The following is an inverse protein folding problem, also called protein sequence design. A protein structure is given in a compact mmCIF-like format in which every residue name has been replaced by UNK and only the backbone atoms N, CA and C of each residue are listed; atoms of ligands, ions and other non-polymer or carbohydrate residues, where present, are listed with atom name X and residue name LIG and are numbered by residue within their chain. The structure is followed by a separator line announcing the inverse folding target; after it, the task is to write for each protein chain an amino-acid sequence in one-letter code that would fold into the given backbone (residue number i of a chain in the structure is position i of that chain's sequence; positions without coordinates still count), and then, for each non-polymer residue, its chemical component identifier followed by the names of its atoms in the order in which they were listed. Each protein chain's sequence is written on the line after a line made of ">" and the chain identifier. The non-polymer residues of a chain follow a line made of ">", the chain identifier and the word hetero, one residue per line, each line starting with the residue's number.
data_IF_461600461435
#
_entry.id   IF_461600461435
#
_cell.length_a   1.000
_cell.length_b   1.000
_cell.length_c   1.000
_cell.angle_alpha   90.00
_cell.angle_beta   90.00
_cell.angle_gamma   90.00
#
_symmetry.space_group_name_H-M   'P 1'
#
loop_
_entity.id
_entity.type
_entity.pdbx_description
1 polymer ?
#
# COMPACT_ATOMS: atom_id res chain seq x y z
N UNK A 1 -0.60 13.06 -8.00
CA UNK A 1 0.51 12.08 -8.10
C UNK A 1 0.94 11.56 -9.21
N UNK A 2 2.20 11.12 -10.13
CA UNK A 2 2.76 10.62 -11.07
C UNK A 2 3.46 9.18 -10.33
N UNK A 3 3.03 8.40 -10.60
CA UNK A 3 3.77 7.33 -10.27
C UNK A 3 4.60 7.18 -11.72
N UNK A 4 5.67 6.83 -11.24
CA UNK A 4 7.20 6.17 -12.05
C UNK A 4 7.33 4.65 -12.12
N UNK A 5 7.95 4.60 -11.33
CA UNK A 5 8.14 2.65 -10.78
C UNK A 5 7.12 1.98 -9.85
N UNK A 6 7.16 1.05 -9.77
CA UNK A 6 6.22 0.10 -8.68
C UNK A 6 7.38 -1.49 -9.09
N UNK A 7 7.21 -1.73 -7.68
CA UNK A 7 7.36 -3.23 -7.30
C UNK A 7 6.88 -3.70 -6.59
N UNK A 8 6.63 -4.97 -5.69
CA UNK A 8 5.78 -5.35 -4.97
C UNK A 8 6.27 -6.81 -4.79
N UNK A 9 5.40 -7.16 -3.75
CA UNK A 9 5.61 -8.55 -3.31
C UNK A 9 4.91 -8.64 -2.02
N UNK A 10 4.22 -10.17 -2.04
CA UNK A 10 3.13 -10.32 -1.37
C UNK A 10 3.93 -11.70 -1.23
N UNK A 11 4.06 -12.00 0.16
CA UNK A 11 5.19 -13.00 0.43
C UNK A 11 3.92 -14.03 1.07
N UNK A 12 2.70 -13.77 1.16
CA UNK A 12 2.00 -14.43 1.58
C UNK A 12 1.47 -15.26 0.78
N UNK A 13 0.82 -15.06 -0.57
CA UNK A 13 0.79 -15.62 -1.37
C UNK A 13 1.95 -16.01 -3.16
N UNK A 14 3.51 -15.70 -2.04
CA UNK A 14 4.22 -15.51 -2.88
C UNK A 14 3.99 -14.88 -4.54
N UNK A 15 3.06 -14.07 -4.65
CA UNK A 15 2.98 -13.04 -6.03
C UNK A 15 3.99 -11.76 -5.94
N UNK A 16 5.05 -12.25 -7.27
CA UNK A 16 5.72 -10.71 -7.11
C UNK A 16 5.52 -9.95 -8.32
N UNK A 17 5.45 -8.45 -8.74
CA UNK A 17 5.22 -7.74 -9.09
C UNK A 17 6.44 -7.20 -9.49
N UNK A 18 7.24 -7.96 -10.15
CA UNK A 18 8.89 -7.18 -11.01
C UNK A 18 8.51 -5.63 -11.24
N UNK A 19 9.49 -5.27 -11.29
CA UNK A 19 9.74 -3.53 -11.80
C UNK A 19 8.83 -3.41 -12.99
N UNK A 20 7.69 -2.53 -12.44
CA UNK A 20 7.02 -1.65 -13.94
C UNK A 20 7.36 -0.49 -13.78
N UNK A 21 7.41 0.05 -15.09
CA UNK A 21 7.22 1.69 -15.15
C UNK A 21 6.25 2.08 -15.72
N UNK A 22 5.53 3.15 -15.34
CA UNK A 22 4.16 3.85 -15.80
C UNK A 22 4.59 5.21 -16.72
N UNK A 23 3.79 5.24 -17.57
CA UNK A 23 4.03 6.78 -18.57
C UNK A 23 3.08 7.32 -18.13
N UNK A 24 2.91 8.66 -18.25
CA UNK A 24 2.02 9.68 -18.08
C UNK A 24 0.52 9.36 -18.20
N UNK A 25 0.37 8.71 -19.09
CA UNK A 25 -0.97 7.41 -19.19
C UNK A 25 -0.84 6.59 -20.00
N UNK A 26 -1.38 5.11 -18.84
CA UNK A 26 -0.66 3.99 -18.54
C UNK A 26 -2.43 3.09 -18.81
N UNK A 27 -2.33 2.20 -19.96
CA UNK A 27 -3.40 1.63 -20.17
C UNK A 27 -2.66 -0.02 -20.09
N UNK A 28 -3.67 -0.75 -19.16
CA UNK A 28 -3.35 -2.64 -18.59
C UNK A 28 -4.43 -3.18 -19.06
N UNK A 29 -3.77 -3.78 -20.74
CA UNK A 29 -4.43 -4.64 -21.76
C UNK A 29 -4.02 -5.76 -21.62
N UNK A 30 -4.84 -6.56 -22.06
CA UNK A 30 -4.45 -8.37 -21.94
C UNK A 30 -5.61 -9.05 -21.41
N UNK A 31 -5.36 -10.61 -21.65
CA UNK A 31 -6.29 -11.08 -21.92
C UNK A 31 -6.84 -11.24 -20.27
N UNK A 32 -8.19 -12.25 -19.76
CA UNK A 32 -8.76 -12.22 -18.92
C UNK A 32 -7.31 -13.02 -17.59
N UNK A 33 -7.43 -12.70 -16.64
CA UNK A 33 -6.74 -13.46 -15.38
C UNK A 33 -5.21 -13.67 -15.52
N UNK A 34 -4.79 -12.44 -16.32
CA UNK A 34 -2.80 -11.85 -16.79
C UNK A 34 -2.23 -11.56 -15.69
N UNK A 35 -3.48 -11.24 -14.26
CA UNK A 35 -2.86 -10.27 -13.17
C UNK A 35 -3.22 -8.78 -13.24
N UNK A 36 -4.11 -8.32 -14.12
CA UNK A 36 -4.10 -6.55 -14.02
C UNK A 36 -4.80 -5.97 -12.86
N UNK A 37 -5.62 -6.23 -12.17
CA UNK A 37 -5.96 -6.36 -11.10
C UNK A 37 -5.74 -6.23 -10.01
N UNK A 38 -4.34 -7.17 -10.02
CA UNK A 38 -3.32 -7.32 -8.78
C UNK A 38 -2.31 -6.30 -8.94
N UNK A 39 -2.15 -5.72 -10.19
CA UNK A 39 -1.18 -4.26 -10.27
C UNK A 39 -1.84 -3.20 -9.94
N UNK A 40 -3.42 -3.49 -10.03
CA UNK A 40 -4.10 -2.30 -9.61
C UNK A 40 -4.18 -2.14 -7.90
N UNK A 41 -4.39 -3.48 -7.41
CA UNK A 41 -4.42 -3.51 -5.83
C UNK A 41 -3.05 -3.40 -5.37
N UNK A 42 -2.25 -3.43 -5.72
CA UNK A 42 -1.00 -3.07 -5.65
C UNK A 42 -0.77 -1.53 -5.27
N UNK A 43 -1.23 -1.04 -6.41
CA UNK A 43 -1.26 0.71 -5.90
C UNK A 43 -1.93 0.91 -4.48
N UNK A 44 -3.30 -0.08 -4.23
CA UNK A 44 -3.95 0.51 -3.63
C UNK A 44 -3.94 -0.31 -2.16
N UNK A 45 -2.85 -1.07 -1.87
CA UNK A 45 -1.95 -1.41 -0.68
C UNK A 45 -1.35 -0.36 -0.02
N UNK A 46 -0.18 0.22 -1.39
CA UNK A 46 0.74 0.84 -0.96
C UNK A 46 -0.11 2.25 -0.34
N UNK A 47 -1.39 2.30 -0.99
CA UNK A 47 -1.53 3.62 -0.30
C UNK A 47 -2.45 3.42 0.70
N UNK A 48 -2.69 2.50 0.88
CA UNK A 48 -3.64 2.13 2.77
C UNK A 48 -2.41 1.88 3.62
N UNK A 49 -0.94 1.68 2.78
CA UNK A 49 0.25 1.95 4.19
C UNK A 49 0.63 2.92 4.20
N UNK A 50 0.10 4.29 3.24
CA UNK A 50 0.31 5.32 3.64
C UNK A 50 -0.62 5.99 4.50
N UNK A 51 -1.85 5.34 4.69
CA UNK A 51 -2.60 5.70 5.35
C UNK A 51 -2.53 5.10 6.58
N UNK A 52 -1.53 4.02 7.34
CA UNK A 52 -1.36 3.53 8.40
C UNK A 52 -1.87 2.04 8.80
N UNK A 53 -2.23 1.85 7.11
CA UNK A 53 -2.42 0.54 7.31
C UNK A 53 -1.80 -0.64 7.71
N UNK A 54 -1.37 -1.71 8.28
CA UNK A 54 -0.39 -2.91 8.74
C UNK A 54 -0.95 -4.11 8.05
N UNK A 55 -0.13 -3.96 7.17
CA UNK A 55 -0.49 -5.27 5.84
C UNK A 55 0.75 -6.32 6.41
N UNK A 56 0.45 -7.87 6.21
CA UNK A 56 1.10 -8.82 6.46
C UNK A 56 2.20 -9.49 5.31
N UNK A 57 3.60 -9.26 5.75
CA UNK A 57 4.41 -10.30 4.36
C UNK A 57 4.61 -9.26 3.22
N UNK A 58 4.27 -7.88 2.68
CA UNK A 58 4.21 -7.17 1.46
C UNK A 58 5.73 -6.66 1.50
N UNK A 59 6.27 -6.25 0.71
CA UNK A 59 7.40 -5.26 0.43
C UNK A 59 7.06 -4.36 -0.89
N UNK A 60 7.14 -3.40 -0.46
CA UNK A 60 6.83 -2.64 -1.90
C UNK A 60 8.01 -1.60 -1.58
N UNK A 61 8.20 -1.04 -3.22
CA UNK A 61 8.96 0.16 -3.72
C UNK A 61 7.96 0.61 -4.81
N UNK A 62 7.99 2.10 -4.61
CA UNK A 62 7.47 2.69 -5.67
C UNK A 62 8.21 4.56 -5.68
N UNK A 63 8.38 4.94 -6.63
CA UNK A 63 8.88 6.25 -7.48
C UNK A 63 7.82 7.08 -7.59
N UNK A 64 7.53 8.35 -7.37
CA UNK A 64 6.49 8.69 -7.99
C UNK A 64 7.05 10.42 -8.18
N UNK A 65 6.53 11.18 -8.71
CA UNK A 65 6.83 12.69 -8.65
C UNK A 65 5.39 13.08 -8.28
N UNK A 66 5.73 14.53 -7.31
CA UNK A 66 4.78 15.24 -6.47
C UNK A 66 3.84 15.91 -8.31
N UNK A 67 2.59 16.49 -7.56
CA UNK A 67 2.43 18.04 -8.46
C UNK A 67 3.26 19.24 -8.15
N UNK A 68 4.28 19.24 -7.13
CA UNK A 68 5.04 19.89 -6.76
C UNK A 68 6.08 19.82 -7.14
N UNK A 69 6.28 18.63 -8.21
CA UNK A 69 7.59 18.20 -8.70
C UNK A 69 8.65 17.51 -8.40
N UNK A 70 8.50 17.23 -7.01
CA UNK A 70 9.54 16.23 -6.32
C UNK A 70 9.52 15.16 -6.22
N UNK A 71 10.48 14.54 -6.36
CA UNK A 71 10.51 12.80 -6.95
C UNK A 71 10.74 12.36 -5.34
N UNK A 72 9.68 11.32 -5.42
CA UNK A 72 9.69 10.50 -3.95
C UNK A 72 9.88 9.28 -4.61
N UNK A 73 10.40 8.57 -3.85
CA UNK A 73 11.45 6.94 -3.85
C UNK A 73 10.88 6.69 -2.44
N UNK A 74 10.02 5.91 -2.32
CA UNK A 74 9.69 4.86 -1.10
C UNK A 74 9.74 3.23 -0.61
N UNK A 75 10.38 2.97 0.08
CA UNK A 75 10.67 1.30 -0.23
C UNK A 75 10.13 0.75 1.43
N UNK A 76 9.95 -0.43 1.58
CA UNK A 76 9.62 -0.94 2.96
C UNK A 76 9.27 -2.15 2.47
N UNK A 77 9.00 -3.10 3.85
CA UNK A 77 8.99 -4.05 4.41
C UNK A 77 8.14 -4.39 5.00
N UNK A 78 6.75 -4.98 5.54
CA UNK A 78 6.81 -5.67 6.78
C UNK A 78 6.80 -7.19 6.80
N UNK A 79 6.79 -7.66 8.72
CA UNK A 79 7.17 -8.46 8.41
C UNK A 79 6.03 -9.29 7.91
N UNK A 80 6.31 -11.15 7.89
CA UNK A 80 5.99 -12.02 7.25
C UNK A 80 5.38 -13.03 8.72
N UNK A 81 4.21 -12.86 9.34
CA UNK A 81 3.37 -13.76 9.90
C UNK A 81 3.08 -14.84 10.17
N UNK A 82 3.10 -15.25 8.03
CA UNK A 82 2.61 -16.54 7.99
C UNK A 82 1.07 -16.22 7.52
N UNK A 83 0.51 -17.55 7.24
CA UNK A 83 -1.06 -17.45 6.45
C UNK A 83 -1.85 -17.74 7.63
N UNK A 84 -2.26 -16.64 8.07
CA UNK A 84 -3.79 -16.84 8.67
C UNK A 84 -4.88 -16.29 8.20
N UNK A 85 -6.25 -16.94 8.61
CA UNK A 85 -7.11 -16.24 7.68
C UNK A 85 -7.59 -15.41 8.33
N UNK A 86 -7.72 -14.66 9.44
CA UNK A 86 -7.23 -13.42 9.75
C UNK A 86 -6.85 -12.23 9.48
N UNK A 87 -5.59 -12.76 9.30
CA UNK A 87 -4.05 -11.98 8.34
C UNK A 87 -4.68 -11.71 7.00
N UNK A 88 -5.10 -12.64 6.31
CA UNK A 88 -5.85 -12.26 5.18
C UNK A 88 -7.39 -11.39 4.83
N UNK A 89 -8.08 -11.75 5.11
CA UNK A 89 -9.32 -11.10 5.00
C UNK A 89 -9.16 -9.72 5.56
N UNK A 90 -8.52 -9.40 7.06
CA UNK A 90 -8.39 -7.92 7.77
C UNK A 90 -9.64 -7.73 8.43
N UNK A 91 -10.24 -8.64 8.62
CA UNK A 91 -11.22 -8.89 10.02
C UNK A 91 -10.68 -8.23 11.39
N UNK A 92 -11.10 -7.07 11.71
CA UNK A 92 -10.90 -6.54 13.09
C UNK A 92 -9.04 -6.77 13.83
N UNK A 93 -8.68 -6.42 14.40
CA UNK A 93 -8.11 -4.63 14.99
C UNK A 93 -8.94 -4.62 16.23
N UNK A 94 -8.27 -5.48 17.35
CA UNK A 94 -7.77 -5.20 19.09
C UNK A 94 -6.65 -5.40 19.51
N UNK A 95 -5.66 -6.56 19.17
CA UNK A 95 -4.91 -6.45 19.80
C UNK A 95 -3.36 -5.94 18.62
N UNK A 96 -2.72 -5.06 19.46
CA UNK A 96 -1.38 -4.52 18.64
C UNK A 96 -0.40 -5.60 18.54
N UNK A 97 -0.18 -6.62 19.41
CA UNK A 97 0.96 -7.84 19.58
C UNK A 97 0.50 -8.90 17.75
N UNK A 98 -0.50 -8.58 17.36
CA UNK A 98 -0.73 -9.38 16.06
C UNK A 98 -0.79 -8.65 14.36
N UNK A 99 -0.96 -7.65 15.08
CA UNK A 99 -0.58 -6.52 13.94
C UNK A 99 0.94 -6.90 13.37
N UNK A 100 0.98 -6.79 11.98
CA UNK A 100 2.83 -6.40 11.63
C UNK A 100 3.34 -5.64 11.75
N UNK A 101 4.60 -6.00 11.99
CA UNK A 101 5.43 -4.63 12.08
C UNK A 101 6.26 -4.34 11.15
N UNK A 102 6.59 -2.99 10.85
CA UNK A 102 7.63 -2.56 9.43
C UNK A 102 9.13 -3.11 10.12
N UNK A 103 9.75 -4.12 9.20
CA UNK A 103 11.13 -4.30 9.06
C UNK A 103 12.20 -3.64 8.65
N UNK A 104 11.53 -2.78 7.56
CA UNK A 104 12.70 -1.84 6.92
C UNK A 104 11.70 -0.29 6.74
N UNK A 105 12.20 0.44 6.27
CA UNK A 105 11.33 1.65 5.61
C UNK A 105 12.48 2.85 5.25
N UNK A 106 12.59 3.20 3.81
CA UNK A 106 13.56 4.29 3.25
C UNK A 106 12.55 5.44 2.94
N UNK A 107 12.34 6.33 2.87
CA UNK A 107 12.14 7.81 2.26
C UNK A 107 12.85 8.46 1.18
N UNK A 108 13.22 8.78 0.03
CA UNK A 108 14.25 9.79 -0.14
C UNK A 108 13.12 10.65 -1.19
N UNK A 109 13.63 12.05 -0.98
CA UNK A 109 12.84 13.03 -1.69
C UNK A 109 14.32 13.38 -2.75
N UNK A 110 13.80 13.45 -3.85
CA UNK A 110 15.10 13.96 -4.64
C UNK A 110 16.47 13.33 -4.70
N UNK A 111 16.20 11.99 -4.28
CA UNK A 111 17.71 10.92 -4.39
C UNK A 111 18.30 10.89 -2.79
N UNK A 112 17.70 12.23 -1.75
CA UNK A 112 18.33 12.55 -0.57
C UNK A 112 17.67 10.99 0.20
N UNK A 113 18.33 10.68 0.95
CA UNK A 113 17.28 10.01 2.40
C UNK A 113 16.99 10.70 3.18
N UNK A 114 15.84 10.68 3.54
CA UNK A 114 14.90 11.88 4.16
C UNK A 114 14.03 10.51 5.62
N UNK A 115 13.83 9.49 4.84
CA UNK A 115 13.27 8.51 6.43
C UNK A 115 14.40 7.64 6.18
N UNK A 116 14.68 6.74 7.42
CA UNK A 116 15.44 5.51 7.68
C UNK A 116 15.16 4.90 9.17
N UNK A 117 13.81 3.62 8.66
CA UNK A 117 13.97 3.00 9.63
C UNK A 117 14.64 1.43 9.74
N UNK A 118 15.29 1.19 10.37
CA UNK A 118 15.64 -0.04 10.48
C UNK A 118 15.57 -0.58 12.17
N UNK A 119 16.72 -1.47 12.42
CA UNK A 119 16.78 -2.11 13.74
C UNK A 119 16.74 -1.26 14.72
N UNK A 120 17.65 0.22 14.78
CA UNK A 120 17.92 1.08 16.05
C UNK A 120 16.67 2.04 16.03
N UNK A 121 15.99 2.04 15.02
CA UNK A 121 14.47 3.25 15.07
C UNK A 121 14.13 3.89 13.67
N UNK A 122 13.47 4.89 13.85
CA UNK A 122 13.55 5.72 12.91
C UNK A 122 14.33 7.26 12.96
N UNK A 123 14.75 7.05 11.94
CA UNK A 123 15.72 8.26 11.51
C UNK A 123 15.12 9.37 10.48
N UNK A 124 14.76 10.30 11.20
CA UNK A 124 14.16 11.55 10.25
C UNK A 124 15.31 12.71 10.07
N UNK A 125 16.36 13.00 8.78
CA UNK A 125 16.96 13.81 8.41
C UNK A 125 17.87 13.59 9.11
N UNK A 126 18.32 12.13 9.33
CA UNK A 126 19.68 11.82 10.36
C UNK A 126 19.43 11.81 11.44
N UNK A 127 18.44 12.52 12.06
CA UNK A 127 18.19 12.50 13.35
C UNK A 127 17.16 11.27 14.11
N UNK A 128 17.32 10.35 14.98
CA UNK A 128 16.87 9.61 15.79
C UNK A 128 14.96 10.10 16.25
N UNK A 129 14.05 9.88 15.83
CA UNK A 129 12.67 10.15 16.49
C UNK A 129 12.83 9.91 17.91
N UNK A 130 11.63 10.29 18.45
CA UNK A 130 10.70 9.48 19.52
C UNK A 130 10.67 8.31 19.41
N UNK A 131 10.27 7.21 20.07
CA UNK A 131 9.92 6.00 20.15
C UNK A 131 8.53 5.86 19.05
N UNK A 132 7.99 5.59 18.23
CA UNK A 132 6.56 5.43 17.37
C UNK A 132 6.03 4.27 17.35
N UNK A 133 4.69 3.87 16.38
CA UNK A 133 4.56 3.04 16.23
C UNK A 133 5.38 1.69 15.29
N UNK A 134 5.33 0.45 15.97
CA UNK A 134 5.76 -0.60 14.54
C UNK A 134 5.46 -0.67 13.38
N UNK A 135 3.66 -0.70 13.65
CA UNK A 135 2.82 -1.65 12.66
C UNK A 135 2.53 -0.29 11.40
N UNK A 136 3.18 0.87 11.81
CA UNK A 136 2.61 1.47 10.71
C UNK A 136 3.94 2.53 10.27
N UNK A 137 3.42 3.16 8.71
CA UNK A 137 4.72 3.52 7.78
C UNK A 137 5.02 4.96 8.74
N UNK A 138 6.06 5.00 8.44
CA UNK A 138 6.63 6.82 9.13
C UNK A 138 6.38 7.61 7.86
N UNK A 139 5.85 7.67 6.76
CA UNK A 139 5.09 7.86 6.23
C UNK A 139 3.95 8.46 7.07
N UNK A 140 3.02 7.56 7.41
CA UNK A 140 1.91 8.50 8.12
C UNK A 140 2.35 8.77 9.43
N UNK A 141 3.31 8.29 10.31
CA UNK A 141 3.36 8.93 11.47
C UNK A 141 4.19 10.08 11.60
N UNK A 142 4.96 10.65 10.46
CA UNK A 142 5.51 11.88 10.64
C UNK A 142 5.01 12.61 9.26
N UNK A 143 3.51 12.24 9.21
CA UNK A 143 2.64 13.07 7.94
C UNK A 143 2.48 14.85 8.95
N UNK A 144 2.56 14.92 9.62
CA UNK A 144 2.28 16.55 9.72
C UNK A 144 3.90 17.11 9.59
N UNK A 145 4.77 16.35 9.07
CA UNK A 145 6.35 16.94 8.76
C UNK A 145 6.39 17.40 7.07
N UNK A 146 6.76 18.96 6.79
CA UNK A 146 6.38 19.28 5.75
C UNK A 146 7.09 18.64 4.56
N UNK A 147 8.14 18.17 4.88
CA UNK A 147 9.02 16.77 3.64
C UNK A 147 7.41 15.60 3.45
N UNK A 148 6.88 15.47 4.33
CA UNK A 148 6.39 13.91 4.04
C UNK A 148 4.92 14.18 4.13
N UNK A 149 4.52 15.19 4.88
CA UNK A 149 3.29 15.65 4.18
C UNK A 149 2.28 16.05 2.75
N UNK A 150 3.29 16.13 2.14
CA UNK A 150 3.36 16.39 0.53
C UNK A 150 3.32 14.85 0.26
N UNK A 151 4.15 13.62 0.15
CA UNK A 151 3.51 12.57 -0.41
C UNK A 151 2.03 12.17 -0.05
N UNK A 152 2.00 12.04 1.77
CA UNK A 152 0.26 12.20 1.68
C UNK A 152 -0.51 12.48 1.00
N UNK A 153 -0.54 13.65 0.71
CA UNK A 153 -1.26 14.35 -0.27
C UNK A 153 -1.39 13.60 -1.18
N UNK A 154 -0.38 13.59 -2.28
CA UNK A 154 -0.64 12.59 -3.33
C UNK A 154 -1.65 11.37 -3.18
N UNK A 155 -1.03 10.72 -2.22
CA UNK A 155 -1.51 9.22 -2.32
C UNK A 155 -3.19 9.45 -1.53
N UNK A 156 -3.59 10.75 -1.14
CA UNK A 156 -5.05 11.24 -0.97
C UNK A 156 -5.53 11.03 -2.64
N UNK A 157 -4.94 11.46 -3.85
CA UNK A 157 -5.56 11.53 -5.03
C UNK A 157 -5.47 10.40 -5.78
N UNK A 158 -4.73 9.62 -5.21
CA UNK A 158 -5.27 8.06 -5.65
C UNK A 158 -6.77 7.79 -5.65
N UNK A 159 -7.50 7.45 -7.06
CA UNK A 159 -9.11 7.31 -7.06
C UNK A 159 -8.72 6.01 -7.56
N UNK A 160 -9.88 4.76 -7.07
CA UNK A 160 -10.40 3.50 -7.49
C UNK A 160 -11.68 3.88 -7.47
N UNK A 161 -12.07 3.24 -8.92
CA UNK A 161 -13.67 3.16 -9.94
C UNK A 161 -13.36 2.25 -9.72
N UNK A 162 -14.72 1.28 -9.88
CA UNK A 162 -14.58 -0.21 -10.18
C UNK A 162 -16.77 -0.02 -10.38
N UNK A 163 -16.34 -0.03 -12.14
CA UNK A 163 -17.77 0.36 -12.21
C UNK A 163 -18.81 -0.84 -12.91
N UNK A 164 -18.64 -1.73 -11.80
CA UNK A 164 -19.58 -2.87 -11.54
C UNK A 164 -20.17 -2.45 -10.34
N UNK A 165 -20.59 -1.32 -9.62
CA UNK A 165 -21.39 -1.53 -8.87
C UNK A 165 -22.86 -1.26 -8.83
N UNK A 166 -23.64 -1.64 -10.41
CA UNK A 166 -24.95 -1.82 -10.63
C UNK A 166 -25.56 -2.60 -11.17
N UNK A 167 -24.59 -3.80 -11.06
CA UNK A 167 -25.41 -5.47 -11.51
C UNK A 167 -26.15 -6.56 -10.44
N UNK A 168 -25.49 -6.11 -9.58
CA UNK A 168 -25.49 -6.94 -8.48
C UNK A 168 -27.05 -6.50 -7.98
N UNK A 169 -27.67 -5.88 -7.91
CA UNK A 169 -28.89 -5.24 -7.33
C UNK A 169 -30.28 -5.95 -7.61
N UNK A 170 -30.20 -6.44 -9.00
CA UNK A 170 -31.24 -7.55 -9.30
C UNK A 170 -31.15 -9.21 -9.56
N UNK A 171 -30.67 -10.04 -8.11
CA UNK A 171 -30.47 -11.28 -8.50
C UNK A 171 -30.54 -12.10 -7.04
N UNK A 172 -32.35 -11.32 -6.10
CA UNK A 172 -32.59 -12.54 -5.10
C UNK A 172 -33.79 -12.01 -5.04
N UNK A 173 -34.70 -12.27 -6.64
CA UNK A 173 -36.37 -11.78 -6.15
C UNK A 173 -36.57 -13.34 -7.46
N UNK A 174 -36.15 -14.41 -6.74
CA UNK A 174 -36.82 -15.75 -7.29
C UNK A 174 -37.27 -16.29 -6.75
N UNK A 175 -38.77 -16.50 -6.79
CA UNK A 175 -39.97 -17.63 -6.04
C UNK A 175 -39.60 -18.49 -5.47
N UNK A 176 -39.62 -19.05 -4.28
CA UNK A 176 -40.64 -20.45 -4.25
C UNK A 176 -42.07 -20.60 -3.61
N UNK A 177 -42.83 -20.42 -4.37
CA UNK A 177 -43.89 -21.28 -3.96
C UNK A 177 -44.04 -22.60 -4.72
N UNK A 178 -44.08 -23.31 -3.47
CA UNK A 178 -44.07 -24.69 -3.14
C UNK A 178 -45.46 -25.14 -2.58
N UNK A 179 -46.55 -25.70 -2.66
CA UNK A 179 -47.52 -26.06 -1.66
C UNK A 179 -46.91 -27.49 -1.27
N UNK A 180 -47.71 -27.47 0.15
CA UNK A 180 -47.76 -28.54 0.80
C UNK A 180 -49.24 -28.01 1.92
#
# INVERSE_FOLDING_TARGET
>A
MRIKTLSYIDKTTGWELQRLSFDQLTLLVGASGVGKTRILKSILDVRRVAKGASLNGISWYIEFLTTGGRKYTWEGEFEDKGFSVENTFGFNDEDEKEKPRIDSERVYINDELVIDRNIDGIFFNGKKTVKLSKNESAVFLLREEEQIQEAQREFDKVIFDDNTSDINRFAFDDEVEEKL
#
